data_IF_548049196867
#
_entry.id   IF_548049196867
#
_cell.length_a   1.000
_cell.length_b   1.000
_cell.length_c   1.000
_cell.angle_alpha   90.00
_cell.angle_beta   90.00
_cell.angle_gamma   90.00
#
_symmetry.space_group_name_H-M   'P 1'
#
loop_
_entity.id
_entity.type
_entity.pdbx_description
1 polymer ?
#
# COMPACT_ATOMS: atom_id res chain seq x y z
N UNK A 1 -34.31 27.15 -41.49
CA UNK A 1 -33.37 26.66 -40.43
C UNK A 1 -31.97 26.64 -40.96
N UNK A 2 -31.15 28.21 -39.66
CA UNK A 2 -30.20 29.18 -39.74
C UNK A 2 -28.88 27.75 -39.17
N UNK A 3 -28.12 27.52 -39.62
CA UNK A 3 -26.65 27.22 -38.96
C UNK A 3 -26.48 28.21 -38.40
N UNK A 4 -25.71 27.67 -36.83
CA UNK A 4 -24.75 28.69 -36.04
C UNK A 4 -23.01 28.49 -36.31
N UNK A 5 -21.78 28.92 -37.12
CA UNK A 5 -20.68 28.49 -37.14
C UNK A 5 -20.10 28.99 -35.45
N UNK A 6 -19.52 28.09 -35.46
CA UNK A 6 -18.16 28.21 -33.70
C UNK A 6 -17.13 28.21 -34.27
N UNK A 7 -16.26 29.17 -33.87
CA UNK A 7 -14.74 29.22 -34.55
C UNK A 7 -13.93 28.62 -33.17
N UNK A 8 -13.06 28.39 -32.97
CA UNK A 8 -11.72 28.30 -32.32
C UNK A 8 -11.65 29.04 -31.63
N UNK A 9 -12.26 30.24 -31.27
CA UNK A 9 -11.88 31.27 -30.34
C UNK A 9 -11.74 31.36 -28.71
N UNK A 10 -10.94 31.90 -28.54
CA UNK A 10 -11.28 31.83 -26.71
C UNK A 10 -11.58 32.95 -25.89
N UNK A 11 -11.95 32.85 -24.78
CA UNK A 11 -12.47 34.16 -23.98
C UNK A 11 -12.06 35.96 -24.12
N UNK A 12 -10.89 35.67 -24.52
CA UNK A 12 -9.74 36.84 -24.57
C UNK A 12 -9.93 37.47 -26.29
N UNK A 13 -10.64 36.70 -27.08
CA UNK A 13 -10.68 36.71 -28.60
C UNK A 13 -9.61 36.54 -29.33
N UNK A 14 -8.71 35.48 -29.00
CA UNK A 14 -7.25 34.95 -29.34
C UNK A 14 -8.05 33.30 -30.73
N UNK A 15 -7.48 33.58 -31.68
CA UNK A 15 -7.50 32.69 -32.27
C UNK A 15 -7.17 31.16 -32.09
N UNK A 16 -7.29 30.45 -31.68
CA UNK A 16 -7.16 28.70 -31.57
C UNK A 16 -7.16 27.85 -32.41
N UNK A 17 -6.86 26.98 -32.18
CA UNK A 17 -7.02 25.53 -33.52
C UNK A 17 -7.63 24.58 -32.89
N UNK A 18 -8.62 23.20 -33.79
CA UNK A 18 -9.20 22.86 -33.96
C UNK A 18 -8.28 21.30 -33.16
N UNK A 19 -8.75 20.71 -32.23
CA UNK A 19 -8.03 19.63 -31.60
C UNK A 19 -7.86 18.37 -32.74
N UNK A 20 -9.10 18.18 -33.66
CA UNK A 20 -9.12 17.36 -34.27
C UNK A 20 -9.57 17.46 -35.48
N UNK A 21 -9.26 17.26 -36.55
CA UNK A 21 -9.67 17.08 -37.92
C UNK A 21 -10.89 16.97 -38.20
N UNK A 22 -11.43 17.40 -39.49
CA UNK A 22 -12.86 17.11 -39.96
C UNK A 22 -13.40 15.87 -39.44
N UNK A 23 -12.76 14.93 -40.41
CA UNK A 23 -13.50 13.37 -40.57
C UNK A 23 -13.26 12.86 -39.15
N UNK A 24 -12.28 12.90 -37.87
CA UNK A 24 -12.32 13.16 -36.85
C UNK A 24 -13.19 13.10 -35.67
N UNK A 25 -13.76 14.59 -36.34
CA UNK A 25 -14.73 15.10 -35.17
C UNK A 25 -16.05 14.24 -35.79
N UNK A 26 -16.51 14.41 -36.88
CA UNK A 26 -17.65 13.68 -37.52
C UNK A 26 -17.85 12.65 -36.90
N UNK A 27 -17.05 11.59 -36.88
CA UNK A 27 -16.69 10.02 -36.65
C UNK A 27 -16.83 10.12 -34.84
N UNK A 28 -16.41 11.69 -34.25
CA UNK A 28 -16.63 11.26 -33.04
C UNK A 28 -17.79 12.08 -32.31
N UNK A 29 -18.40 13.03 -32.56
CA UNK A 29 -19.69 14.12 -32.35
C UNK A 29 -20.41 13.81 -31.37
N UNK A 30 -21.47 12.67 -31.39
CA UNK A 30 -22.20 12.33 -31.13
C UNK A 30 -21.25 11.65 -29.81
N UNK A 31 -20.49 10.97 -29.37
CA UNK A 31 -20.19 10.40 -28.59
C UNK A 31 -19.34 11.59 -27.37
N UNK A 32 -19.09 12.69 -27.68
CA UNK A 32 -17.16 12.97 -27.52
C UNK A 32 -17.82 14.58 -27.07
N UNK A 33 -18.67 15.16 -28.12
CA UNK A 33 -18.89 16.78 -28.28
C UNK A 33 -20.26 16.99 -27.59
N UNK A 34 -20.07 17.95 -26.25
CA UNK A 34 -21.28 18.71 -25.72
C UNK A 34 -21.59 20.35 -26.58
N UNK A 35 -22.44 20.66 -26.49
CA UNK A 35 -22.58 21.95 -27.41
C UNK A 35 -23.35 22.61 -25.88
N UNK A 36 -22.95 23.76 -25.21
CA UNK A 36 -24.05 24.47 -24.26
C UNK A 36 -24.01 25.87 -24.53
N UNK A 37 -25.75 26.30 -24.94
CA UNK A 37 -25.53 27.83 -24.81
C UNK A 37 -25.26 28.58 -23.56
N UNK A 38 -24.35 29.80 -24.23
CA UNK A 38 -23.68 30.78 -23.07
C UNK A 38 -24.25 32.18 -23.18
N UNK A 39 -24.01 32.88 -22.52
CA UNK A 39 -24.54 34.45 -22.82
C UNK A 39 -23.80 35.29 -23.99
N UNK A 40 -22.80 34.27 -24.54
CA UNK A 40 -21.74 34.90 -25.97
C UNK A 40 -22.24 34.26 -27.18
N UNK A 41 -22.60 33.09 -26.81
CA UNK A 41 -22.85 31.98 -27.81
C UNK A 41 -23.34 30.79 -27.74
N UNK A 42 -22.58 30.13 -28.35
CA UNK A 42 -22.35 28.63 -28.07
C UNK A 42 -20.81 27.71 -27.79
N UNK A 43 -20.62 27.31 -27.02
CA UNK A 43 -19.56 26.53 -26.39
C UNK A 43 -18.93 25.08 -26.30
N UNK A 44 -18.46 24.81 -27.27
CA UNK A 44 -18.33 23.62 -27.80
C UNK A 44 -17.39 22.89 -26.39
N UNK A 45 -17.73 21.70 -25.62
CA UNK A 45 -17.15 20.64 -23.81
C UNK A 45 -16.79 19.26 -25.29
N UNK A 46 -15.29 18.99 -24.37
CA UNK A 46 -14.98 17.11 -25.05
C UNK A 46 -15.58 16.72 -23.80
N UNK A 47 -16.24 15.51 -23.75
CA UNK A 47 -16.56 14.82 -22.59
C UNK A 47 -15.40 13.92 -22.62
N UNK A 48 -14.44 13.51 -21.71
CA UNK A 48 -14.04 12.56 -21.58
C UNK A 48 -14.39 11.68 -21.00
N UNK A 49 -14.53 10.08 -21.28
CA UNK A 49 -15.26 8.79 -20.56
C UNK A 49 -13.94 7.85 -20.15
N UNK A 50 -14.54 7.17 -18.93
CA UNK A 50 -13.67 6.29 -18.10
C UNK A 50 -12.70 5.47 -18.93
N UNK A 51 -13.98 4.73 -19.88
CA UNK A 51 -13.80 3.66 -21.08
C UNK A 51 -12.24 4.19 -21.93
N UNK A 52 -12.45 5.15 -22.43
CA UNK A 52 -11.71 5.53 -23.09
C UNK A 52 -10.10 5.51 -22.67
N UNK A 53 -10.14 5.43 -21.13
CA UNK A 53 -8.54 5.05 -20.95
C UNK A 53 -8.12 3.76 -20.61
N UNK A 54 -8.67 2.97 -20.73
CA UNK A 54 -8.93 1.61 -20.76
C UNK A 54 -7.53 1.29 -21.63
N UNK A 55 -6.68 0.84 -20.95
CA UNK A 55 -5.18 0.26 -21.75
C UNK A 55 -4.23 1.58 -22.09
N UNK A 56 -4.56 2.71 -21.87
CA UNK A 56 -3.98 3.60 -21.24
C UNK A 56 -2.57 3.69 -20.15
N UNK A 57 -1.33 4.35 -21.10
CA UNK A 57 -0.67 4.08 -20.27
C UNK A 57 -0.60 4.51 -18.70
N UNK A 58 0.06 4.49 -17.56
CA UNK A 58 -0.37 5.61 -16.00
C UNK A 58 0.45 6.93 -16.72
N UNK A 59 0.20 8.07 -16.31
CA UNK A 59 0.24 9.33 -16.37
C UNK A 59 1.85 9.59 -15.62
N UNK A 60 2.58 10.30 -15.85
CA UNK A 60 3.46 10.69 -14.75
C UNK A 60 3.62 11.38 -13.14
N UNK A 61 2.48 11.99 -13.75
CA UNK A 61 1.55 13.20 -12.54
C UNK A 61 0.48 12.02 -12.12
N UNK A 62 -0.30 12.08 -11.02
CA UNK A 62 -1.00 11.44 -10.33
C UNK A 62 -2.05 12.09 -9.49
N UNK A 63 -3.17 13.12 -10.38
CA UNK A 63 -3.82 14.16 -9.08
C UNK A 63 -5.19 13.77 -9.08
N UNK A 64 -5.42 12.34 -9.44
CA UNK A 64 -7.30 12.07 -9.12
C UNK A 64 -7.65 12.61 -7.50
N UNK A 65 -8.48 13.08 -7.13
CA UNK A 65 -9.54 13.87 -6.47
C UNK A 65 -9.50 12.80 -4.76
N UNK A 66 -9.67 11.56 -5.05
CA UNK A 66 -9.67 10.25 -4.44
C UNK A 66 -8.23 10.26 -3.63
N UNK A 67 -6.71 10.48 -4.25
CA UNK A 67 -5.81 10.88 -3.79
C UNK A 67 -5.59 11.44 -2.95
N UNK A 68 -6.47 12.07 -2.49
CA UNK A 68 -5.83 13.52 -1.14
C UNK A 68 -6.05 12.28 0.31
N UNK A 69 -5.27 13.02 1.43
CA UNK A 69 -5.31 12.49 2.42
C UNK A 69 -6.22 12.74 3.27
N UNK A 70 -7.48 13.73 2.71
CA UNK A 70 -8.56 14.14 3.41
C UNK A 70 -9.32 12.54 3.11
N UNK A 71 -9.59 12.44 1.73
CA UNK A 71 -10.29 10.94 1.55
C UNK A 71 -9.95 10.34 2.37
N UNK A 72 -8.56 9.74 2.90
CA UNK A 72 -7.79 8.85 3.37
C UNK A 72 -8.21 8.72 4.76
N UNK A 73 -8.48 10.04 5.69
CA UNK A 73 -8.79 10.30 6.80
C UNK A 73 -10.17 9.95 7.33
N UNK A 74 -10.96 10.51 6.18
CA UNK A 74 -12.45 9.94 5.83
C UNK A 74 -13.34 9.27 5.71
N UNK A 75 -12.19 8.21 4.85
CA UNK A 75 -12.60 6.16 5.02
C UNK A 75 -12.00 5.88 6.17
N UNK A 76 -11.13 6.17 6.98
CA UNK A 76 -10.57 5.64 7.82
C UNK A 76 -11.63 5.93 9.41
N UNK A 77 -12.21 7.10 9.39
CA UNK A 77 -13.14 7.67 9.78
C UNK A 77 -14.47 6.91 9.94
N UNK A 78 -14.86 6.77 8.68
CA UNK A 78 -16.18 5.83 8.39
C UNK A 78 -16.15 4.17 9.13
N UNK A 79 -14.67 3.51 8.83
CA UNK A 79 -14.50 2.25 9.12
C UNK A 79 -14.36 2.19 11.00
N UNK A 80 -13.20 3.41 11.55
CA UNK A 80 -13.61 2.99 13.25
C UNK A 80 -14.53 4.26 14.03
N UNK A 81 -15.17 4.91 13.31
CA UNK A 81 -16.58 6.25 13.39
C UNK A 81 -15.60 7.33 14.63
N UNK A 82 -14.39 7.06 14.44
CA UNK A 82 -12.93 8.31 14.76
C UNK A 82 -11.75 8.25 14.20
N UNK A 83 -11.29 9.02 14.19
CA UNK A 83 -9.87 9.61 13.63
C UNK A 83 -8.74 8.95 14.58
N UNK A 84 -8.47 7.72 14.35
CA UNK A 84 -7.70 6.98 14.99
C UNK A 84 -6.24 7.09 14.09
N UNK A 85 -5.79 7.73 13.32
CA UNK A 85 -4.52 7.66 12.74
C UNK A 85 -4.19 8.97 11.74
N UNK A 86 -3.21 9.60 12.19
CA UNK A 86 -2.69 10.39 11.61
C UNK A 86 -1.91 10.46 10.48
N UNK A 87 -2.51 11.07 9.32
CA UNK A 87 -1.54 11.23 7.50
C UNK A 87 -2.16 9.80 6.92
N UNK A 88 -3.09 9.03 6.74
CA UNK A 88 -3.55 7.60 6.09
C UNK A 88 -2.95 7.74 4.60
N UNK A 89 -2.61 7.14 4.23
CA UNK A 89 -2.75 6.82 2.51
C UNK A 89 -3.92 7.14 1.93
N UNK A 90 -4.30 7.57 0.60
CA UNK A 90 -5.46 6.85 0.30
C UNK A 90 -5.62 5.30 -0.57
N UNK A 91 -6.33 4.50 -0.35
CA UNK A 91 -6.34 3.60 -0.43
C UNK A 91 -6.22 3.27 -2.04
N UNK A 92 -7.49 4.18 -2.74
CA UNK A 92 -7.73 4.50 -3.88
C UNK A 92 -6.45 4.56 -4.51
N UNK A 93 -5.17 5.40 -4.20
CA UNK A 93 -3.85 5.50 -4.71
C UNK A 93 -3.13 3.77 -4.76
N UNK A 94 -3.21 3.30 -3.76
CA UNK A 94 -2.55 2.31 -3.53
C UNK A 94 -3.43 1.21 -5.04
N UNK A 95 -4.46 1.26 -4.86
CA UNK A 95 -5.35 0.39 -5.76
C UNK A 95 -4.70 0.45 -7.40
N UNK A 96 -4.63 1.34 -7.54
CA UNK A 96 -4.15 2.04 -8.93
C UNK A 96 -3.00 1.39 -9.24
N UNK A 97 -1.80 1.90 -8.06
CA UNK A 97 -0.62 1.76 -8.26
C UNK A 97 -0.57 -0.08 -8.16
N UNK A 98 -1.41 -0.91 -7.67
CA UNK A 98 -1.15 -2.25 -7.91
C UNK A 98 -2.35 -2.55 -9.38
N UNK A 99 -3.21 -2.03 -9.70
CA UNK A 99 -3.50 -2.35 -11.24
C UNK A 99 -2.11 -2.29 -12.21
N UNK A 100 -1.48 -1.33 -11.89
CA UNK A 100 -0.37 -1.11 -12.74
C UNK A 100 1.19 -2.43 -12.65
N UNK A 101 1.01 -2.65 -11.30
CA UNK A 101 2.09 -3.08 -10.87
C UNK A 101 2.42 -4.61 -10.71
N UNK A 102 0.94 -5.56 -10.48
CA UNK A 102 0.83 -6.47 -10.27
C UNK A 102 -0.49 -7.29 -11.20
N UNK A 103 -0.42 -8.46 -11.13
CA UNK A 103 -1.12 -9.46 -11.39
C UNK A 103 -2.05 -10.14 -10.53
N UNK A 104 -3.11 -11.07 -11.01
CA UNK A 104 -4.16 -11.72 -9.85
C UNK A 104 -3.43 -11.84 -9.07
N UNK A 105 -2.26 -12.64 -9.12
CA UNK A 105 -2.13 -13.59 -8.03
C UNK A 105 -0.88 -13.31 -7.46
N UNK A 106 -0.51 -12.01 -7.65
CA UNK A 106 0.60 -11.65 -6.83
C UNK A 106 0.93 -11.68 -5.25
N UNK A 107 2.07 -11.29 -4.67
CA UNK A 107 2.30 -10.93 -3.32
C UNK A 107 2.65 -9.69 -3.61
N UNK A 108 2.07 -9.07 -2.59
CA UNK A 108 2.43 -7.29 -2.48
C UNK A 108 3.36 -7.14 -1.11
N UNK A 109 4.01 -6.84 -0.78
CA UNK A 109 4.64 -6.37 0.57
C UNK A 109 5.31 -4.79 0.55
N UNK A 110 4.22 -4.04 1.84
CA UNK A 110 4.98 -3.63 2.56
C UNK A 110 5.31 -3.64 4.09
N UNK A 111 6.75 -2.93 3.94
CA UNK A 111 7.84 -2.53 5.00
C UNK A 111 7.33 -1.47 5.98
N UNK A 112 6.52 -0.79 5.87
CA UNK A 112 5.60 0.64 6.29
C UNK A 112 4.31 0.58 6.22
N UNK A 113 3.98 -0.50 7.19
CA UNK A 113 2.17 -0.81 6.98
C UNK A 113 1.27 0.76 7.43
N UNK A 114 2.16 1.32 8.19
CA UNK A 114 1.16 2.35 8.87
C UNK A 114 -0.30 2.07 9.34
N UNK A 115 -0.91 2.50 8.85
CA UNK A 115 -2.43 2.37 9.16
C UNK A 115 -3.27 1.48 8.25
N UNK A 116 -1.91 0.40 7.45
CA UNK A 116 -2.95 -0.82 6.72
C UNK A 116 -2.98 -0.79 5.56
N UNK A 117 -2.78 0.69 4.87
CA UNK A 117 -3.51 0.91 3.20
C UNK A 117 -3.23 -0.23 2.13
N UNK A 118 -1.68 -0.50 2.34
CA UNK A 118 -1.77 -1.37 1.11
C UNK A 118 -2.74 -2.78 1.08
N UNK A 119 -3.31 -2.79 2.70
CA UNK A 119 -3.64 -4.81 2.96
C UNK A 119 -4.97 -4.15 2.11
N UNK A 120 -5.28 -2.76 2.77
CA UNK A 120 -7.05 -2.71 2.35
C UNK A 120 -7.19 -2.44 1.28
N UNK A 121 -6.07 -1.78 0.30
CA UNK A 121 -6.03 -1.71 -1.53
C UNK A 121 -6.44 -2.59 -1.80
N UNK A 122 -5.50 -4.03 -1.92
CA UNK A 122 -5.45 -5.43 -2.60
C UNK A 122 -6.91 -6.00 -1.85
N UNK A 123 -7.69 -6.36 -0.82
CA UNK A 123 -8.94 -6.46 -0.80
C UNK A 123 -9.88 -6.20 -1.44
N UNK A 124 -9.65 -4.59 -1.75
CA UNK A 124 -10.88 -4.01 -2.22
C UNK A 124 -10.47 -3.84 -3.83
N UNK A 125 -8.89 -4.49 -3.90
CA UNK A 125 -9.06 -4.60 -5.81
C UNK A 125 -9.19 -5.95 -5.61
N UNK A 126 -8.88 -7.00 -5.06
CA UNK A 126 -9.52 -8.24 -5.38
C UNK A 126 -10.93 -8.92 -5.49
N UNK A 127 -11.58 -7.91 -4.69
CA UNK A 127 -12.66 -7.78 -4.33
C UNK A 127 -13.51 -7.47 -6.14
N UNK A 128 -12.73 -6.08 -6.55
CA UNK A 128 -13.32 -5.75 -7.41
C UNK A 128 -13.23 -6.42 -8.88
N UNK A 129 -11.81 -6.83 -8.90
CA UNK A 129 -11.64 -8.12 -10.30
C UNK A 129 -11.62 -9.24 -10.19
N UNK A 130 -11.93 -10.21 -9.16
CA UNK A 130 -11.85 -11.38 -8.46
C UNK A 130 -10.83 -12.19 -8.84
N UNK A 131 -9.41 -11.02 -8.57
CA UNK A 131 -8.56 -11.32 -8.14
C UNK A 131 -7.93 -12.49 -6.72
N UNK A 132 -6.81 -12.68 -6.60
CA UNK A 132 -6.71 -13.14 -5.28
C UNK A 132 -5.06 -13.14 -4.86
N UNK A 133 -4.75 -11.77 -4.78
CA UNK A 133 -3.71 -11.09 -4.60
C UNK A 133 -3.49 -11.51 -3.24
N UNK A 134 -2.25 -11.93 -2.34
CA UNK A 134 -1.74 -11.90 -1.21
C UNK A 134 -0.64 -10.65 -0.61
N UNK A 135 -1.07 -10.23 0.33
CA UNK A 135 -0.12 -9.19 0.80
C UNK A 135 0.83 -9.65 2.54
N UNK A 136 1.58 -9.09 2.48
CA UNK A 136 2.22 -8.99 3.42
C UNK A 136 2.65 -7.74 4.32
N UNK A 137 2.51 -6.81 5.51
CA UNK A 137 2.43 -6.22 5.83
C UNK A 137 3.49 -5.72 7.20
N UNK A 138 5.03 -5.43 7.41
CA UNK A 138 5.42 -5.69 8.46
C UNK A 138 5.38 -3.73 9.06
N UNK A 139 5.10 -4.01 10.29
CA UNK A 139 4.58 -2.43 10.84
C UNK A 139 5.06 -2.77 12.38
N UNK A 140 6.14 -2.13 12.95
CA UNK A 140 7.02 -1.89 13.61
C UNK A 140 6.42 -1.05 15.17
N UNK A 141 5.35 0.18 15.01
CA UNK A 141 4.93 0.91 16.20
C UNK A 141 3.55 -0.05 16.87
N UNK A 142 3.39 0.22 17.85
CA UNK A 142 2.52 -0.11 18.78
C UNK A 142 1.45 -0.06 18.16
N UNK A 143 0.57 0.80 17.08
CA UNK A 143 -0.88 0.92 16.68
C UNK A 143 -1.00 0.06 15.94
N UNK A 144 -0.24 -1.00 15.48
CA UNK A 144 -0.36 -2.16 14.73
C UNK A 144 -1.12 -2.36 15.02
N UNK A 145 -1.47 -3.21 16.93
CA UNK A 145 -2.73 -3.83 17.03
C UNK A 145 -4.12 -2.45 17.16
N UNK A 146 -4.15 -1.67 16.76
CA UNK A 146 -5.33 -1.27 17.32
C UNK A 146 -5.84 -0.66 15.99
N UNK A 147 -4.85 -0.18 15.07
CA UNK A 147 -4.83 0.25 14.05
C UNK A 147 -4.91 -0.33 12.50
N UNK A 148 -3.26 -0.72 12.58
CA UNK A 148 -2.68 -1.57 11.16
C UNK A 148 -4.28 -2.99 11.35
N UNK A 149 -3.90 -3.51 12.19
CA UNK A 149 -4.65 -5.03 12.15
C UNK A 149 -6.44 -5.10 12.19
N UNK A 150 -6.79 -3.93 13.06
CA UNK A 150 -8.08 -3.71 13.00
C UNK A 150 -8.93 -3.00 11.80
N UNK A 151 -7.86 -2.18 11.06
CA UNK A 151 -8.59 -1.53 9.65
C UNK A 151 -8.59 -3.16 8.75
N UNK A 152 -7.72 -3.91 8.54
CA UNK A 152 -7.81 -5.10 7.97
C UNK A 152 -8.69 -5.62 8.34
N UNK A 153 -8.95 -6.15 9.73
CA UNK A 153 -9.87 -7.18 9.87
C UNK A 153 -11.38 -6.57 9.45
N UNK A 154 -11.84 -5.08 9.84
CA UNK A 154 -12.53 -4.45 9.52
C UNK A 154 -12.83 -5.09 7.91
N UNK A 155 -12.14 -4.32 6.87
CA UNK A 155 -12.15 -4.09 5.69
C UNK A 155 -12.78 -5.89 5.37
N UNK A 156 -11.86 -6.94 5.66
CA UNK A 156 -12.02 -8.32 5.57
C UNK A 156 -13.69 -8.26 6.25
N UNK A 157 -14.08 -8.34 6.97
CA UNK A 157 -15.46 -8.39 7.54
C UNK A 157 -16.62 -7.74 6.54
N UNK A 158 -15.85 -6.50 5.77
CA UNK A 158 -16.98 -5.91 5.35
C UNK A 158 -17.22 -6.76 3.33
N UNK A 159 -15.91 -7.38 3.20
CA UNK A 159 -15.37 -7.91 1.83
C UNK A 159 -16.00 -9.44 1.54
N UNK A 160 -16.54 -10.04 2.78
CA UNK A 160 -16.77 -11.38 3.44
C UNK A 160 -15.34 -12.30 2.64
N UNK A 161 -14.21 -11.80 3.06
CA UNK A 161 -13.40 -12.09 2.69
C UNK A 161 -11.76 -12.64 3.34
N UNK A 162 -11.65 -13.79 2.52
CA UNK A 162 -9.80 -14.57 3.24
C UNK A 162 -10.03 -14.17 4.56
N UNK A 163 -8.80 -15.55 4.97
CA UNK A 163 -7.99 -15.35 6.14
C UNK A 163 -6.59 -14.49 6.58
N UNK A 164 -6.63 -13.73 7.58
CA UNK A 164 -5.59 -12.68 7.88
C UNK A 164 -5.33 -13.48 8.89
N UNK A 165 -3.85 -13.53 9.04
CA UNK A 165 -2.77 -13.83 10.44
C UNK A 165 -1.86 -12.61 10.77
N UNK A 166 -2.06 -12.71 11.73
CA UNK A 166 -1.37 -11.68 12.73
C UNK A 166 -0.21 -12.26 13.49
N UNK A 167 1.61 -11.83 13.23
CA UNK A 167 2.32 -12.35 14.47
C UNK A 167 3.48 -11.57 14.34
N UNK A 168 3.78 -11.71 15.47
CA UNK A 168 5.18 -10.80 16.20
C UNK A 168 6.19 -11.43 16.24
N UNK A 169 7.19 -10.44 15.94
CA UNK A 169 8.78 -10.98 16.11
C UNK A 169 8.72 -11.36 17.66
N UNK A 170 9.19 -12.16 18.24
CA UNK A 170 8.88 -12.65 19.54
C UNK A 170 11.09 -12.14 19.65
N UNK A 171 11.09 -11.47 20.94
CA UNK A 171 12.38 -11.21 21.16
C UNK A 171 13.04 -12.35 21.70
N UNK A 172 13.40 -13.61 20.88
CA UNK A 172 14.67 -14.94 21.59
C UNK A 172 15.58 -14.45 22.30
N UNK A 173 16.40 -13.71 21.86
CA UNK A 173 17.77 -13.27 22.68
C UNK A 173 17.40 -12.06 23.93
N UNK A 174 16.51 -11.80 24.13
CA UNK A 174 16.02 -11.13 25.17
C UNK A 174 16.27 -12.03 26.49
N UNK A 175 15.44 -13.01 26.04
CA UNK A 175 15.11 -14.01 27.14
C UNK A 175 16.66 -14.85 27.90
N UNK A 176 17.57 -15.26 26.96
CA UNK A 176 19.05 -15.50 26.74
C UNK A 176 19.39 -14.49 27.40
N UNK A 177 19.36 -13.21 27.10
CA UNK A 177 19.74 -12.28 28.34
C UNK A 177 19.92 -12.00 29.65
N UNK A 178 18.64 -12.12 29.37
CA UNK A 178 18.20 -12.19 31.07
C UNK A 178 18.47 -13.21 31.85
N UNK A 179 18.71 -14.12 31.37
CA UNK A 179 19.17 -15.70 31.93
C UNK A 179 20.27 -16.03 31.62
N UNK A 180 21.60 -14.92 31.06
CA UNK A 180 22.84 -14.81 31.09
C UNK A 180 23.12 -13.63 32.20
N UNK A 181 22.09 -12.93 32.44
CA UNK A 181 21.85 -11.60 33.44
C UNK A 181 21.93 -12.55 35.16
N UNK A 182 21.09 -13.12 35.07
CA UNK A 182 20.14 -13.95 35.85
C UNK A 182 21.48 -15.10 36.59
N UNK A 183 22.50 -16.03 35.62
CA UNK A 183 23.40 -17.14 35.85
C UNK A 183 24.28 -16.34 37.04
N UNK A 184 24.35 -16.92 37.92
CA UNK A 184 25.24 -16.68 38.88
C UNK A 184 26.35 -17.98 38.73
N UNK A 185 26.39 -18.76 38.42
CA UNK A 185 27.60 -20.00 37.94
C UNK A 185 27.96 -20.65 36.82
N UNK A 186 29.03 -20.59 36.47
CA UNK A 186 29.46 -20.97 34.83
C UNK A 186 28.84 -21.68 34.70
N UNK A 187 29.05 -23.19 34.89
CA UNK A 187 27.79 -24.10 35.05
C UNK A 187 26.54 -23.96 34.51
N UNK A 188 25.56 -22.67 34.69
CA UNK A 188 24.64 -22.33 34.25
C UNK A 188 24.45 -21.83 32.77
N UNK A 189 25.88 -20.75 32.54
CA UNK A 189 26.32 -20.05 31.56
C UNK A 189 26.33 -21.22 30.66
N UNK A 190 26.91 -22.35 31.08
CA UNK A 190 27.23 -23.48 30.19
C UNK A 190 26.11 -24.36 29.17
N UNK A 191 25.24 -23.95 30.04
CA UNK A 191 23.78 -24.65 29.91
C UNK A 191 22.85 -23.82 29.12
N UNK A 192 22.83 -22.64 29.27
CA UNK A 192 22.26 -21.78 28.49
C UNK A 192 22.98 -21.32 27.10
N UNK A 193 24.14 -21.61 27.14
CA UNK A 193 24.78 -21.17 25.88
C UNK A 193 24.97 -22.75 24.91
N UNK A 194 24.60 -24.04 25.39
CA UNK A 194 24.38 -25.03 24.79
C UNK A 194 23.10 -25.25 24.15
N UNK A 195 22.07 -24.64 24.86
CA UNK A 195 20.64 -23.77 24.52
C UNK A 195 20.64 -23.28 23.45
N UNK A 196 21.80 -21.91 23.41
CA UNK A 196 21.71 -20.99 22.15
C UNK A 196 22.07 -21.26 21.25
N UNK A 197 22.97 -22.54 21.21
CA UNK A 197 23.82 -23.02 19.91
C UNK A 197 23.07 -24.31 19.26
N UNK A 198 21.81 -25.14 20.21
CA UNK A 198 21.28 -25.71 19.77
C UNK A 198 19.38 -25.24 19.30
N UNK A 199 19.27 -24.13 19.60
CA UNK A 199 18.15 -23.51 19.23
C UNK A 199 18.12 -22.12 18.67
N UNK A 200 19.10 -21.10 19.13
CA UNK A 200 19.10 -19.77 18.48
C UNK A 200 19.39 -20.01 17.24
N UNK A 201 18.53 -18.92 16.70
CA UNK A 201 19.09 -18.65 14.98
C UNK A 201 20.33 -18.18 15.04
N UNK A 202 21.47 -18.83 14.83
CA UNK A 202 22.81 -18.10 15.12
C UNK A 202 22.93 -17.05 13.54
N UNK A 203 23.14 -15.96 13.20
CA UNK A 203 22.66 -15.55 12.43
C UNK A 203 23.85 -16.24 10.92
N UNK A 204 23.11 -16.30 9.95
CA UNK A 204 23.57 -17.29 8.92
C UNK A 204 25.43 -16.80 8.38
N UNK A 205 26.07 -15.45 8.62
CA UNK A 205 27.00 -15.39 8.71
C UNK A 205 27.93 -15.76 9.74
N UNK A 206 27.72 -16.28 10.44
CA UNK A 206 28.30 -17.06 11.61
C UNK A 206 28.53 -18.66 11.27
N UNK A 207 29.83 -19.01 11.03
CA UNK A 207 29.97 -20.25 10.89
C UNK A 207 30.01 -21.20 12.14
N UNK A 208 29.02 -21.83 12.07
CA UNK A 208 28.73 -22.65 13.35
C UNK A 208 29.77 -23.54 14.29
N UNK A 209 31.17 -24.21 13.34
CA UNK A 209 32.14 -24.32 14.20
C UNK A 209 33.31 -23.13 14.78
N UNK A 210 32.65 -22.25 14.60
CA UNK A 210 33.83 -20.56 15.63
C UNK A 210 33.16 -20.57 16.55
N UNK A 211 31.99 -21.11 17.67
CA UNK A 211 31.56 -21.28 18.71
C UNK A 211 32.34 -22.62 19.63
N UNK A 212 32.40 -23.15 19.16
CA UNK A 212 33.39 -24.66 19.89
C UNK A 212 34.80 -24.18 20.61
N UNK A 213 35.45 -23.11 20.07
CA UNK A 213 37.06 -22.53 20.22
C UNK A 213 36.75 -21.88 21.40
N UNK A 214 35.50 -20.29 21.13
CA UNK A 214 34.96 -20.16 22.06
C UNK A 214 35.04 -20.14 23.75
N UNK A 215 34.63 -21.32 23.40
CA UNK A 215 33.87 -22.22 24.95
C UNK A 215 34.92 -22.23 25.98
N UNK A 216 35.94 -23.02 24.79
CA UNK A 216 37.53 -22.68 25.94
C UNK A 216 38.18 -22.23 26.30
N UNK A 217 37.88 -20.96 25.72
CA UNK A 217 37.87 -19.58 26.70
C UNK A 217 37.26 -19.19 27.68
N UNK A 218 36.06 -19.72 27.44
CA UNK A 218 35.07 -19.23 28.81
C UNK A 218 35.35 -20.29 29.90
N UNK A 219 35.79 -21.95 29.71
CA UNK A 219 36.17 -22.61 30.77
C UNK A 219 37.43 -22.29 31.27
N UNK A 220 37.79 -21.84 30.75
CA UNK A 220 39.42 -20.94 31.37
C UNK A 220 39.43 -20.14 32.21
N UNK A 221 37.90 -18.80 32.08
CA UNK A 221 38.08 -17.76 32.61
C UNK A 221 37.62 -18.35 33.94
N UNK A 222 36.35 -19.59 33.99
CA UNK A 222 35.50 -20.29 35.19
C UNK A 222 36.58 -20.85 35.82
N UNK A 223 37.54 -20.87 35.95
CA UNK A 223 38.80 -21.20 36.51
C UNK A 223 40.07 -20.56 37.70
N UNK A 224 39.48 -19.43 37.68
CA UNK A 224 39.78 -18.44 38.43
C UNK A 224 39.10 -18.03 39.46
#
# INVERSE_FOLDING_TARGET
MGWVEILPIDEQGIERCWRWGKETLTAKLDKYIEVKKTKRGFDLFIKERESDYEGEKPKTIWDKSKYTGQTATWELKKLFGDRVFSYPKSHFLIMDILKITTEKDDIVMDCFGGSGTTAHAVLELNNEDGGNRKFVICEQLDYVETVTRDRVCKVIALNKSSDFIYFELMKFNEAFIDRIQAAKASKELVVIWKELSKKSFLNWYVNPEAPEDAVKDFEEIGKK
#
